data_IF_627863719959
#
_entry.id   IF_627863719959
#
_cell.length_a   1.000
_cell.length_b   1.000
_cell.length_c   1.000
_cell.angle_alpha   90.00
_cell.angle_beta   90.00
_cell.angle_gamma   90.00
#
_symmetry.space_group_name_H-M   'P 1'
#
loop_
_entity.id
_entity.type
_entity.pdbx_description
1 polymer ?
#
# COMPACT_ATOMS: atom_id res chain seq x y z
N UNK A 1 -56.28 -49.16 -41.93
CA UNK A 1 -57.09 -48.46 -40.55
C UNK A 1 -56.48 -48.84 -39.48
N UNK A 2 -55.41 -47.44 -38.39
CA UNK A 2 -55.81 -46.04 -38.78
C UNK A 2 -53.86 -45.73 -38.89
N UNK A 3 -54.15 -44.43 -39.38
CA UNK A 3 -53.14 -43.18 -39.16
C UNK A 3 -52.78 -43.27 -38.02
N UNK A 4 -51.24 -42.99 -37.20
CA UNK A 4 -51.01 -42.00 -36.37
C UNK A 4 -50.03 -41.48 -37.50
N UNK A 5 -50.17 -40.19 -36.92
CA UNK A 5 -49.27 -39.23 -37.80
C UNK A 5 -48.67 -38.50 -36.46
N UNK A 6 -47.48 -38.91 -36.48
CA UNK A 6 -46.16 -38.55 -35.48
C UNK A 6 -46.33 -37.37 -36.28
N UNK A 7 -46.17 -36.39 -35.10
CA UNK A 7 -45.81 -34.80 -35.95
C UNK A 7 -44.71 -34.43 -35.26
N UNK A 8 -43.54 -34.42 -36.30
CA UNK A 8 -41.94 -34.56 -35.92
C UNK A 8 -41.70 -33.23 -35.94
N UNK A 9 -42.21 -32.24 -35.99
CA UNK A 9 -42.30 -31.13 -35.50
C UNK A 9 -42.15 -30.46 -34.09
N UNK A 10 -43.09 -31.25 -32.78
CA UNK A 10 -43.40 -30.92 -31.43
C UNK A 10 -41.93 -31.50 -31.15
N UNK A 11 -41.21 -32.90 -31.57
CA UNK A 11 -40.18 -33.00 -31.04
C UNK A 11 -38.91 -32.71 -31.00
N UNK A 12 -38.50 -31.49 -32.53
CA UNK A 12 -37.61 -30.44 -32.54
C UNK A 12 -38.14 -29.19 -32.04
N UNK A 13 -39.20 -29.00 -31.32
CA UNK A 13 -39.33 -27.72 -30.88
C UNK A 13 -38.10 -28.06 -29.06
N UNK A 14 -39.19 -29.14 -28.56
CA UNK A 14 -38.76 -29.82 -27.25
C UNK A 14 -37.40 -29.85 -27.53
N UNK A 15 -36.39 -30.18 -28.06
CA UNK A 15 -35.00 -31.01 -28.22
C UNK A 15 -34.10 -29.42 -28.29
N UNK A 16 -34.98 -28.28 -28.88
CA UNK A 16 -34.13 -26.89 -29.01
C UNK A 16 -33.82 -26.54 -27.67
N UNK A 17 -35.28 -26.52 -26.90
CA UNK A 17 -35.66 -25.91 -25.77
C UNK A 17 -34.95 -26.29 -24.63
N UNK A 18 -34.52 -27.59 -24.59
CA UNK A 18 -33.82 -28.46 -23.38
C UNK A 18 -32.14 -27.91 -23.97
N UNK A 19 -32.04 -27.71 -24.81
CA UNK A 19 -30.42 -27.38 -25.40
C UNK A 19 -30.17 -25.96 -24.56
N UNK A 20 -31.02 -25.23 -24.86
CA UNK A 20 -30.98 -23.97 -24.44
C UNK A 20 -31.25 -23.87 -23.26
N UNK A 21 -31.77 -24.48 -22.29
CA UNK A 21 -32.37 -23.86 -20.94
C UNK A 21 -30.84 -24.60 -20.61
N UNK A 22 -30.44 -25.59 -21.04
CA UNK A 22 -28.70 -26.10 -20.28
C UNK A 22 -27.54 -25.17 -20.13
N UNK A 23 -27.71 -24.78 -21.68
CA UNK A 23 -26.70 -23.84 -21.47
C UNK A 23 -27.01 -22.05 -20.46
N UNK A 24 -28.60 -22.12 -20.43
CA UNK A 24 -28.48 -20.80 -19.37
C UNK A 24 -28.26 -21.25 -18.26
N UNK A 25 -28.62 -22.89 -17.74
CA UNK A 25 -28.31 -23.12 -16.29
C UNK A 25 -27.06 -23.27 -16.23
N UNK A 26 -25.65 -23.48 -17.37
CA UNK A 26 -24.01 -23.76 -17.16
C UNK A 26 -24.09 -22.52 -16.88
N UNK A 27 -24.17 -21.42 -17.34
CA UNK A 27 -23.96 -19.69 -17.21
C UNK A 27 -24.38 -19.53 -16.09
N UNK A 28 -24.87 -20.01 -15.57
CA UNK A 28 -25.55 -19.19 -14.36
C UNK A 28 -24.45 -19.97 -12.91
N UNK A 29 -23.83 -21.36 -13.05
CA UNK A 29 -23.09 -21.43 -12.63
C UNK A 29 -21.36 -20.87 -12.55
N UNK A 30 -21.40 -20.55 -13.32
CA UNK A 30 -20.02 -19.63 -13.65
C UNK A 30 -19.85 -18.41 -12.68
N UNK A 31 -20.66 -18.03 -11.99
CA UNK A 31 -20.76 -17.02 -11.17
C UNK A 31 -21.01 -16.98 -9.84
N UNK A 32 -20.78 -18.21 -9.13
CA UNK A 32 -20.83 -18.85 -7.93
C UNK A 32 -19.40 -18.86 -7.54
N UNK A 33 -18.80 -18.51 -7.59
CA UNK A 33 -16.80 -18.66 -7.40
C UNK A 33 -16.49 -17.12 -7.31
N UNK A 34 -16.91 -16.27 -6.58
CA UNK A 34 -16.99 -14.56 -6.59
C UNK A 34 -16.69 -14.42 -4.81
N UNK A 35 -15.97 -15.21 -4.01
CA UNK A 35 -16.19 -15.04 -2.79
C UNK A 35 -15.41 -14.13 -2.71
N UNK A 36 -15.80 -12.82 -2.52
CA UNK A 36 -14.81 -11.64 -2.03
C UNK A 36 -14.20 -12.42 -0.67
N UNK A 37 -12.83 -12.62 -0.65
CA UNK A 37 -11.83 -12.90 0.41
C UNK A 37 -12.55 -11.85 1.56
N UNK A 38 -12.96 -11.96 2.82
CA UNK A 38 -12.63 -11.26 3.94
C UNK A 38 -11.30 -10.99 3.97
N UNK A 39 -11.08 -9.79 4.00
CA UNK A 39 -9.14 -9.22 3.96
C UNK A 39 -9.21 -9.24 5.69
N UNK A 40 -8.63 -10.51 6.60
CA UNK A 40 -7.80 -11.21 7.42
C UNK A 40 -7.18 -9.80 7.11
N UNK A 41 -6.93 -9.09 8.38
CA UNK A 41 -5.91 -7.98 8.74
C UNK A 41 -4.71 -8.86 8.64
N UNK A 42 -3.92 -8.06 7.72
CA UNK A 42 -2.73 -9.48 7.45
C UNK A 42 -2.44 -9.48 8.52
N UNK A 43 -1.69 -10.86 9.32
CA UNK A 43 -0.77 -11.19 10.21
C UNK A 43 0.34 -10.15 10.42
N UNK A 44 0.39 -9.72 11.72
CA UNK A 44 1.49 -8.30 12.43
C UNK A 44 2.43 -8.80 11.48
N UNK A 45 2.57 -7.32 10.18
CA UNK A 45 3.30 -6.99 9.00
C UNK A 45 4.35 -7.69 9.37
N UNK A 46 5.33 -9.25 9.34
CA UNK A 46 6.36 -9.44 9.62
C UNK A 46 7.49 -8.29 9.46
N UNK A 47 8.22 -7.64 10.44
CA UNK A 47 9.13 -6.64 10.29
C UNK A 47 10.01 -6.82 9.07
N UNK A 48 10.12 -5.89 7.61
CA UNK A 48 10.95 -6.14 7.12
C UNK A 48 12.65 -5.93 7.63
N UNK A 49 13.46 -5.86 8.14
CA UNK A 49 14.81 -5.55 8.37
C UNK A 49 15.81 -4.20 7.59
N UNK A 50 15.39 -4.67 6.25
CA UNK A 50 15.29 -3.79 5.16
C UNK A 50 14.55 -2.51 4.97
N UNK A 51 13.41 -2.32 6.13
CA UNK A 51 12.32 -1.15 5.38
C UNK A 51 13.14 0.22 6.62
N UNK A 52 13.89 -0.23 7.61
CA UNK A 52 14.32 0.09 8.61
C UNK A 52 15.20 1.65 8.33
N UNK A 53 15.37 2.57 8.89
CA UNK A 53 16.22 3.68 8.44
C UNK A 53 17.70 3.36 9.82
N UNK A 54 18.68 2.90 9.09
CA UNK A 54 20.30 2.98 9.75
C UNK A 54 20.90 4.07 9.87
N UNK A 55 21.71 4.67 10.52
CA UNK A 55 22.41 5.67 10.79
C UNK A 55 23.33 6.08 9.35
N UNK A 56 23.56 4.86 8.72
CA UNK A 56 23.97 5.03 7.82
C UNK A 56 23.45 5.45 6.32
N UNK A 57 21.99 5.08 6.32
CA UNK A 57 21.03 5.89 5.52
C UNK A 57 20.79 7.42 5.49
N UNK A 58 20.86 7.55 6.95
CA UNK A 58 20.79 9.02 7.41
C UNK A 58 22.05 10.14 6.54
N UNK A 59 22.96 9.00 6.72
CA UNK A 59 24.70 9.53 6.42
C UNK A 59 24.45 9.83 4.79
N UNK A 60 23.38 9.81 3.79
CA UNK A 60 23.94 9.27 2.22
C UNK A 60 22.61 10.76 1.95
N UNK A 61 22.43 11.34 3.04
CA UNK A 61 21.55 12.82 2.35
C UNK A 61 22.38 13.95 3.35
N UNK A 62 22.08 15.17 1.99
CA UNK A 62 23.35 16.18 2.84
C UNK A 62 22.41 17.41 2.43
N UNK A 63 22.81 18.36 3.00
CA UNK A 63 22.51 19.78 2.25
C UNK A 63 22.67 20.18 1.28
N UNK A 64 21.45 20.71 0.51
CA UNK A 64 22.00 20.98 -1.25
C UNK A 64 21.66 19.67 -2.22
N UNK A 65 21.31 18.91 -1.20
CA UNK A 65 20.25 17.61 -1.83
C UNK A 65 19.12 17.42 -2.19
N UNK A 66 18.50 17.17 -3.20
CA UNK A 66 16.70 17.37 -3.70
C UNK A 66 16.08 16.76 -2.01
N UNK A 67 14.57 17.30 -2.18
CA UNK A 67 14.03 16.78 -1.27
C UNK A 67 13.87 15.24 -1.81
N UNK A 68 13.76 15.07 -3.24
CA UNK A 68 13.37 13.79 -3.66
C UNK A 68 14.25 12.21 -3.09
N UNK A 69 15.26 12.83 -2.86
CA UNK A 69 16.21 11.85 -2.40
C UNK A 69 16.43 11.52 -0.85
N UNK A 70 15.91 13.08 -0.42
CA UNK A 70 15.66 12.09 1.18
C UNK A 70 14.35 11.79 1.21
N UNK A 71 13.33 11.73 0.99
CA UNK A 71 12.19 11.29 1.18
C UNK A 71 12.71 9.23 0.19
N UNK A 72 13.30 9.13 -0.99
CA UNK A 72 13.56 7.81 -1.20
C UNK A 72 14.75 7.42 -0.35
N UNK A 73 15.10 7.89 0.52
CA UNK A 73 16.03 7.35 1.22
C UNK A 73 15.19 7.10 2.82
N UNK A 74 14.71 8.01 3.12
CA UNK A 74 13.89 8.11 4.73
C UNK A 74 12.75 7.54 4.62
N UNK A 75 11.94 7.39 2.97
CA UNK A 75 10.34 7.07 3.12
C UNK A 75 9.95 8.57 3.41
N UNK A 76 8.04 8.14 3.72
CA UNK A 76 7.56 9.70 3.99
C UNK A 76 7.30 10.11 5.40
N UNK A 77 7.80 11.27 5.47
CA UNK A 77 7.78 12.48 6.68
C UNK A 77 6.67 11.85 7.60
N UNK A 78 6.65 11.92 9.20
CA UNK A 78 5.87 12.17 10.04
C UNK A 78 5.36 13.59 10.14
N UNK A 79 5.81 14.08 9.55
CA UNK A 79 4.82 15.79 9.16
C UNK A 79 5.87 16.32 8.43
N UNK A 80 4.82 16.84 7.44
CA UNK A 80 5.08 17.89 6.50
C UNK A 80 4.76 19.28 6.83
N UNK A 81 5.29 20.46 6.67
CA UNK A 81 4.97 21.38 6.92
C UNK A 81 5.13 22.39 5.97
N UNK A 82 4.19 22.83 4.55
CA UNK A 82 4.64 23.73 3.83
C UNK A 82 4.57 24.98 4.53
N UNK A 83 5.40 26.21 4.01
CA UNK A 83 5.77 27.11 4.37
C UNK A 83 5.90 28.02 2.68
N UNK A 84 5.62 29.79 2.70
CA UNK A 84 5.95 30.28 1.71
C UNK A 84 7.55 30.12 1.03
N UNK A 85 8.61 29.76 1.71
CA UNK A 85 9.75 29.78 1.46
C UNK A 85 10.39 28.08 1.37
N UNK A 86 9.35 27.11 1.58
CA UNK A 86 9.75 26.26 0.93
C UNK A 86 8.68 24.72 1.92
N UNK A 87 9.38 24.09 2.31
CA UNK A 87 8.73 23.17 3.73
C UNK A 87 9.48 22.64 4.32
N UNK A 88 9.35 22.11 5.72
CA UNK A 88 9.94 21.67 6.68
C UNK A 88 9.35 20.05 6.85
N UNK A 89 10.11 19.20 6.95
CA UNK A 89 9.88 17.68 6.75
C UNK A 89 10.37 17.37 8.10
N UNK A 90 9.66 16.20 8.74
CA UNK A 90 10.16 15.78 10.21
C UNK A 90 9.81 14.40 10.60
N UNK A 91 10.73 13.48 10.55
CA UNK A 91 10.46 11.85 10.51
C UNK A 91 10.68 11.83 11.93
N UNK A 92 10.02 11.43 12.68
CA UNK A 92 10.32 10.75 14.12
C UNK A 92 9.80 9.02 14.29
N UNK A 93 10.97 8.85 15.04
CA UNK A 93 12.05 7.71 14.95
C UNK A 93 11.66 6.46 16.51
N UNK A 94 11.66 5.65 16.07
CA UNK A 94 11.67 4.37 16.94
C UNK A 94 13.44 3.51 17.03
N UNK A 95 13.63 3.29 18.35
CA UNK A 95 14.91 2.16 17.73
C UNK A 95 13.76 0.88 17.81
N UNK A 96 14.45 -0.36 16.67
CA UNK A 96 14.49 -1.54 16.55
C UNK A 96 14.91 -2.22 17.83
N UNK A 97 14.75 -2.98 17.97
CA UNK A 97 15.06 -4.04 18.93
C UNK A 97 16.23 -5.16 18.83
N UNK A 98 16.27 -5.52 17.47
CA UNK A 98 16.56 -6.36 16.82
C UNK A 98 18.19 -5.85 15.90
N UNK A 99 18.56 -5.06 16.25
CA UNK A 99 19.42 -4.55 15.30
C UNK A 99 19.68 -3.05 16.06
N UNK A 100 20.91 -3.18 16.48
CA UNK A 100 21.75 -1.25 16.85
C UNK A 100 21.89 -0.71 15.59
N UNK A 101 21.23 0.35 15.72
CA UNK A 101 21.46 2.28 15.30
C UNK A 101 20.37 1.64 14.33
N UNK A 102 19.43 1.13 14.02
CA UNK A 102 18.19 1.04 13.09
C UNK A 102 16.91 1.45 13.74
N UNK A 103 16.19 2.09 13.11
CA UNK A 103 14.95 2.86 13.55
C UNK A 103 14.20 2.59 12.19
N UNK A 104 12.89 2.65 12.74
CA UNK A 104 11.54 2.62 12.69
C UNK A 104 10.77 4.25 11.97
N UNK A 105 10.42 4.78 11.43
CA UNK A 105 9.30 6.01 11.00
C UNK A 105 8.26 6.12 11.73
N UNK A 106 7.84 6.50 12.80
CA UNK A 106 6.93 6.80 13.29
C UNK A 106 5.87 7.26 12.29
N UNK A 107 4.47 6.55 11.59
CA UNK A 107 4.25 6.99 10.92
C UNK A 107 3.10 8.69 11.62
N UNK A 108 2.96 9.37 12.50
CA UNK A 108 3.00 10.33 13.13
C UNK A 108 3.64 11.27 13.75
N UNK A 109 3.59 12.66 14.44
CA UNK A 109 4.21 12.75 15.32
C UNK A 109 3.90 12.47 16.87
N UNK A 110 5.02 12.05 17.69
CA UNK A 110 4.51 11.44 18.92
C UNK A 110 4.02 12.83 19.99
N UNK A 111 2.75 12.36 20.57
CA UNK A 111 2.59 13.02 21.49
C UNK A 111 2.65 14.25 22.49
N UNK A 112 3.87 13.30 23.38
CA UNK A 112 5.40 14.54 23.73
C UNK A 112 6.55 14.22 23.09
N UNK A 113 7.25 15.39 22.97
CA UNK A 113 9.05 15.42 22.51
C UNK A 113 9.37 15.50 23.58
N UNK A 114 9.96 14.51 24.47
CA UNK A 114 11.05 14.01 25.30
C UNK A 114 12.41 14.40 24.69
N UNK A 115 13.71 14.45 25.66
CA UNK A 115 15.14 14.72 25.26
C UNK A 115 15.40 13.63 24.44
N UNK A 116 15.17 12.22 24.89
CA UNK A 116 15.82 11.09 24.11
C UNK A 116 14.52 10.77 22.75
N UNK A 117 13.82 11.42 22.58
CA UNK A 117 13.22 11.15 20.80
C UNK A 117 13.40 11.53 19.86
N UNK A 118 14.07 10.53 19.09
CA UNK A 118 14.76 10.60 17.80
C UNK A 118 14.22 10.93 16.80
N UNK A 119 14.42 12.01 16.09
CA UNK A 119 14.27 12.61 14.54
C UNK A 119 14.93 13.00 13.50
N UNK A 120 14.30 13.05 12.56
CA UNK A 120 15.41 13.70 11.50
C UNK A 120 14.21 14.73 10.54
N UNK A 121 14.84 16.23 11.16
CA UNK A 121 14.35 17.13 10.44
C UNK A 121 15.17 17.71 8.96
N UNK A 122 14.31 17.91 8.15
CA UNK A 122 15.02 19.06 7.04
C UNK A 122 14.27 19.75 6.56
N UNK A 123 14.87 21.26 6.57
CA UNK A 123 14.55 22.40 6.13
C UNK A 123 14.40 22.37 4.34
N UNK A 124 13.59 22.41 3.76
CA UNK A 124 13.61 22.44 2.01
C UNK A 124 13.07 24.17 1.97
N UNK A 125 13.87 24.12 1.08
CA UNK A 125 14.06 25.53 0.27
C UNK A 125 12.66 25.59 -1.23
N UNK A 126 12.23 26.69 -1.64
CA UNK A 126 10.81 26.57 -2.63
C UNK A 126 11.20 26.09 -3.48
N UNK A 127 12.52 25.63 -4.07
CA UNK A 127 13.21 25.02 -5.26
C UNK A 127 13.36 23.47 -4.93
N UNK A 128 12.89 22.90 -4.09
CA UNK A 128 13.07 21.56 -3.59
C UNK A 128 14.91 21.22 -2.91
N UNK A 129 15.03 22.08 -2.59
CA UNK A 129 16.33 21.88 -1.83
C UNK A 129 16.69 21.73 -0.62
N UNK A 130 17.44 21.11 -0.28
CA UNK A 130 17.84 20.68 1.78
C UNK A 130 18.68 21.57 1.86
N UNK A 131 18.17 22.87 2.62
CA UNK A 131 18.71 23.87 3.00
C UNK A 131 19.37 23.58 5.01
N UNK A 132 18.86 22.53 5.39
CA UNK A 132 19.37 22.54 6.79
C UNK A 132 18.97 21.14 7.32
N UNK A 133 19.88 20.56 7.66
CA UNK A 133 19.79 18.82 8.36
C UNK A 133 19.72 19.31 9.60
N UNK A 134 18.73 18.54 10.63
CA UNK A 134 19.04 18.52 12.07
C UNK A 134 19.01 17.08 12.69
N UNK A 135 19.03 16.68 13.07
CA UNK A 135 18.75 15.07 13.69
C UNK A 135 19.65 14.80 15.30
N UNK A 136 18.82 13.52 15.41
CA UNK A 136 19.07 12.74 17.35
C UNK A 136 18.57 11.61 17.02
N UNK A 137 19.44 10.48 16.40
CA UNK A 137 19.48 9.35 16.54
C UNK A 137 20.11 8.21 17.87
#
# INVERSE_FOLDING_TARGET
MRIAVQNSNLEKITMKQILSALMILACLSVLSFCRSEDKKQPPKQEFQPNSDIRTFEVGMIKEGDKRIKAEAVLGTPSVELNTQDGAVLEWYLVSTEYQKNSYKTLAEKPASIAEDTKFIKLTIDKKGVIKKMEYKL
#
